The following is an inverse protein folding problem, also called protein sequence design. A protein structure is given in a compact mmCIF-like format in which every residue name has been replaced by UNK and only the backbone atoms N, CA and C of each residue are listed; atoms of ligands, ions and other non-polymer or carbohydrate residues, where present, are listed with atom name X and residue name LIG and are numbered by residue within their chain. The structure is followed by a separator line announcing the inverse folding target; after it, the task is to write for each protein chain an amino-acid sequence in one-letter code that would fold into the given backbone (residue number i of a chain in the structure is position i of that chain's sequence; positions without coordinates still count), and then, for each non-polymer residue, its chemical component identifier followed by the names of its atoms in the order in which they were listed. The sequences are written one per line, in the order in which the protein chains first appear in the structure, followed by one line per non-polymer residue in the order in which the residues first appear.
data_IF_791869612289
#
_entry.id   IF_791869612289
#
_cell.length_a   1.000
_cell.length_b   1.000
_cell.length_c   1.000
_cell.angle_alpha   90.00
_cell.angle_beta   90.00
_cell.angle_gamma   90.00
#
_symmetry.space_group_name_H-M   'P 1'
#
loop_
_entity.id
_entity.type
_entity.pdbx_description
1 polymer ?
#
# COMPACT_ATOMS: atom_id res chain seq x y z
N UNK A 1 -22.12 24.30 -37.38
CA UNK A 1 -22.32 25.20 -35.98
C UNK A 1 -20.76 24.71 -35.03
N UNK A 2 -19.84 25.03 -34.90
CA UNK A 2 -19.40 24.96 -34.31
C UNK A 2 -19.17 25.27 -32.98
N UNK A 3 -19.16 24.62 -31.72
CA UNK A 3 -19.33 25.25 -30.33
C UNK A 3 -17.60 24.91 -29.83
N UNK A 4 -17.63 26.09 -29.37
CA UNK A 4 -16.34 26.42 -28.90
C UNK A 4 -16.40 25.65 -27.43
N UNK A 5 -15.55 25.27 -26.93
CA UNK A 5 -15.05 24.44 -25.19
C UNK A 5 -14.91 25.72 -24.47
N UNK A 6 -15.88 26.35 -23.38
CA UNK A 6 -15.50 27.01 -21.80
C UNK A 6 -14.09 26.02 -21.40
N UNK A 7 -13.10 27.06 -20.93
CA UNK A 7 -12.19 25.99 -19.90
C UNK A 7 -12.59 26.96 -18.56
N UNK A 8 -12.53 25.84 -17.92
CA UNK A 8 -12.58 25.76 -16.40
C UNK A 8 -11.67 26.60 -15.64
N UNK A 9 -11.33 27.26 -14.63
CA UNK A 9 -10.43 27.68 -13.58
C UNK A 9 -10.01 26.82 -12.95
N UNK A 10 -8.74 27.17 -12.64
CA UNK A 10 -8.10 26.64 -12.02
C UNK A 10 -7.54 27.26 -10.51
N UNK A 11 -7.94 26.90 -9.08
CA UNK A 11 -7.62 27.10 -8.15
C UNK A 11 -6.24 27.17 -7.61
N UNK A 12 -5.38 28.18 -7.38
CA UNK A 12 -4.16 28.37 -7.00
C UNK A 12 -3.57 27.76 -5.28
N UNK A 13 -2.09 27.16 -5.50
CA UNK A 13 -2.03 26.54 -4.28
C UNK A 13 -1.73 27.67 -3.43
N UNK A 14 -1.59 27.03 -1.58
CA UNK A 14 -0.81 27.93 -0.78
C UNK A 14 -0.27 26.84 0.26
N UNK A 15 0.98 26.53 -0.29
CA UNK A 15 1.96 25.74 1.08
C UNK A 15 2.63 26.79 2.34
N UNK A 16 1.63 26.52 3.57
CA UNK A 16 2.45 27.46 3.99
C UNK A 16 3.44 25.90 5.25
N UNK A 17 4.21 27.36 4.95
CA UNK A 17 5.79 26.85 6.13
C UNK A 17 6.54 27.00 7.42
N UNK A 18 6.48 26.07 7.99
CA UNK A 18 7.19 26.52 9.00
C UNK A 18 8.17 27.34 9.40
N UNK A 19 7.84 27.96 11.09
CA UNK A 19 8.94 28.75 11.75
C UNK A 19 9.07 28.42 13.07
N UNK A 20 10.39 27.74 13.09
CA UNK A 20 11.37 27.28 14.71
C UNK A 20 11.25 28.96 15.00
N UNK A 21 11.59 29.03 16.71
CA UNK A 21 12.37 29.91 17.43
C UNK A 21 11.44 30.78 18.58
N UNK A 22 12.31 30.29 19.85
CA UNK A 22 12.45 31.50 20.69
C UNK A 22 13.46 30.83 22.05
N UNK A 23 14.52 31.35 22.13
CA UNK A 23 15.58 31.16 22.39
C UNK A 23 15.65 32.17 23.23
N UNK A 24 16.22 32.14 25.20
CA UNK A 24 17.21 32.89 25.26
C UNK A 24 16.53 33.73 26.87
N UNK A 25 16.97 33.11 27.83
CA UNK A 25 16.71 33.52 29.44
C UNK A 25 18.08 33.13 30.29
N UNK A 26 18.67 34.44 30.01
CA UNK A 26 19.58 34.69 31.22
C UNK A 26 19.38 35.05 32.75
N UNK A 27 19.82 33.78 33.53
CA UNK A 27 19.83 34.46 35.10
C UNK A 27 21.17 33.85 35.59
N UNK A 28 21.62 35.00 35.53
CA UNK A 28 22.43 34.70 36.81
C UNK A 28 22.22 34.21 38.35
N UNK A 29 23.17 33.69 39.17
CA UNK A 29 23.59 33.36 40.23
C UNK A 29 24.19 32.50 40.85
N UNK A 30 25.44 33.11 41.61
CA UNK A 30 26.03 32.25 42.25
C UNK A 30 25.89 31.19 43.45
N UNK A 31 27.02 30.02 43.38
CA UNK A 31 27.17 28.86 44.52
C UNK A 31 27.80 28.50 43.94
N UNK A 32 29.29 28.46 45.18
CA UNK A 32 30.36 27.80 45.03
C UNK A 32 29.91 26.16 45.44
N UNK A 33 29.93 25.05 44.73
CA UNK A 33 30.01 23.80 44.83
C UNK A 33 31.55 23.61 45.16
N UNK A 34 31.36 22.92 46.69
CA UNK A 34 32.33 21.49 47.16
C UNK A 34 33.29 21.18 45.78
N UNK A 35 34.36 20.34 46.51
CA UNK A 35 35.36 19.39 45.39
C UNK A 35 34.47 17.74 45.35
N UNK A 36 34.13 18.38 44.01
CA UNK A 36 33.19 16.80 43.16
C UNK A 36 34.53 15.68 43.36
N UNK A 37 34.31 14.71 43.81
CA UNK A 37 34.27 13.14 43.55
C UNK A 37 34.63 13.20 42.38
N UNK A 38 35.64 12.37 41.51
CA UNK A 38 35.62 12.01 40.44
C UNK A 38 34.75 10.58 40.37
N UNK A 39 33.84 11.40 39.71
CA UNK A 39 32.56 10.65 38.73
C UNK A 39 33.39 9.81 37.48
N UNK A 40 33.35 8.61 37.66
CA UNK A 40 33.72 8.10 36.37
C UNK A 40 32.63 8.60 35.51
N UNK A 41 33.63 8.84 34.32
CA UNK A 41 32.46 9.52 33.34
C UNK A 41 31.45 8.02 32.64
N UNK A 42 30.08 8.50 32.99
CA UNK A 42 29.06 7.31 32.42
C UNK A 42 29.33 7.55 31.38
N UNK A 43 29.40 6.03 31.16
CA UNK A 43 29.46 5.41 29.85
C UNK A 43 28.57 5.86 28.84
N UNK A 44 28.53 6.42 28.01
CA UNK A 44 27.72 7.12 27.01
C UNK A 44 27.00 5.76 26.45
N UNK A 45 25.59 5.91 27.20
CA UNK A 45 24.41 4.66 26.42
C UNK A 45 24.70 4.49 25.25
N UNK A 46 25.72 3.74 24.64
CA UNK A 46 25.61 3.38 23.13
C UNK A 46 24.23 2.67 23.22
N UNK A 47 23.35 3.55 21.90
CA UNK A 47 21.97 2.32 21.73
C UNK A 47 22.22 1.09 21.16
N UNK A 48 21.38 0.17 22.38
CA UNK A 48 21.82 -0.80 21.98
C UNK A 48 22.06 -1.32 20.80
N UNK A 49 22.39 -2.34 19.77
CA UNK A 49 22.36 -2.84 18.65
C UNK A 49 21.14 -2.51 18.51
N UNK A 50 20.30 -2.36 17.20
CA UNK A 50 19.23 -2.48 16.97
C UNK A 50 19.10 -4.32 16.86
N UNK A 51 18.47 -4.72 17.53
CA UNK A 51 18.14 -6.45 17.72
C UNK A 51 18.17 -6.01 15.69
N UNK A 52 18.85 -7.68 14.83
CA UNK A 52 18.31 -8.44 13.87
C UNK A 52 16.55 -8.18 13.29
N UNK A 53 15.72 -7.15 12.86
CA UNK A 53 14.42 -7.24 12.75
C UNK A 53 14.28 -8.52 11.99
N UNK A 54 13.87 -9.60 12.90
CA UNK A 54 13.13 -10.77 12.05
C UNK A 54 12.32 -10.56 10.60
N UNK A 55 13.01 -10.82 9.49
CA UNK A 55 12.18 -10.63 7.94
C UNK A 55 10.31 -10.60 8.84
N UNK A 56 9.76 -10.04 8.19
CA UNK A 56 8.24 -9.98 8.63
C UNK A 56 7.84 -10.99 7.75
N UNK A 57 6.79 -11.74 8.15
CA UNK A 57 6.18 -13.13 7.86
C UNK A 57 5.22 -12.92 6.74
N UNK A 58 5.70 -13.60 5.52
CA UNK A 58 4.58 -13.39 4.52
C UNK A 58 3.31 -13.85 5.12
N UNK A 59 1.80 -13.87 5.11
CA UNK A 59 0.32 -14.08 5.27
C UNK A 59 -0.10 -14.47 3.99
N UNK A 60 -1.34 -14.89 4.04
CA UNK A 60 -2.42 -15.59 2.82
C UNK A 60 -3.44 -15.32 3.58
N UNK A 61 -4.35 -14.89 2.76
CA UNK A 61 -5.69 -15.14 2.88
C UNK A 61 -6.66 -15.92 1.50
N UNK A 62 -7.58 -16.41 1.15
CA UNK A 62 -8.44 -17.05 0.16
C UNK A 62 -9.67 -15.99 0.05
N UNK A 63 -10.00 -16.00 -1.25
CA UNK A 63 -10.60 -15.09 -1.66
C UNK A 63 -11.68 -15.53 -3.19
N UNK A 64 -11.95 -14.82 -3.78
CA UNK A 64 -12.08 -14.71 -5.64
C UNK A 64 -12.21 -13.53 -5.96
N UNK A 65 -11.28 -13.62 -7.24
CA UNK A 65 -11.45 -12.63 -8.41
C UNK A 65 -12.49 -13.24 -9.61
N UNK A 66 -13.14 -11.79 -10.09
CA UNK A 66 -13.97 -12.05 -10.67
C UNK A 66 -13.99 -10.58 -11.82
N UNK A 67 -14.27 -10.68 -13.15
CA UNK A 67 -13.82 -10.09 -14.13
C UNK A 67 -15.33 -10.01 -14.76
N UNK A 68 -15.98 -8.85 -14.46
CA UNK A 68 -17.64 -8.67 -14.76
C UNK A 68 -17.55 -8.01 -16.03
N UNK A 69 -16.44 -7.61 -16.94
CA UNK A 69 -17.06 -6.85 -18.18
C UNK A 69 -15.71 -6.88 -18.49
N UNK A 70 -15.52 -5.76 -19.86
CA UNK A 70 -13.60 -5.78 -20.69
C UNK A 70 -12.64 -4.92 -20.04
N UNK A 71 -13.29 -4.18 -18.55
CA UNK A 71 -11.94 -3.56 -18.51
C UNK A 71 -12.23 -3.16 -16.95
N UNK A 72 -12.70 -4.38 -15.88
CA UNK A 72 -12.86 -3.49 -14.70
C UNK A 72 -12.43 -5.61 -13.83
N UNK A 73 -11.75 -5.88 -13.04
CA UNK A 73 -11.58 -6.62 -11.98
C UNK A 73 -12.21 -6.44 -10.69
N UNK A 74 -13.28 -6.99 -9.80
CA UNK A 74 -13.16 -7.19 -8.75
C UNK A 74 -12.34 -8.21 -7.33
N UNK A 75 -11.81 -8.03 -6.80
CA UNK A 75 -11.17 -9.30 -5.77
C UNK A 75 -11.68 -8.84 -4.47
N UNK A 76 -12.05 -9.88 -3.88
CA UNK A 76 -12.87 -9.91 -2.97
C UNK A 76 -11.93 -11.17 -1.43
N UNK A 77 -11.32 -10.77 -0.33
CA UNK A 77 -10.59 -11.86 0.13
C UNK A 77 -11.46 -11.32 1.91
N UNK A 78 -10.98 -12.62 2.57
CA UNK A 78 -11.34 -12.38 4.09
C UNK A 78 -9.98 -11.91 4.43
N UNK A 79 -9.31 -10.93 5.28
CA UNK A 79 -8.21 -10.68 5.96
C UNK A 79 -7.98 -10.49 7.31
N UNK A 80 -8.01 -11.33 7.93
CA UNK A 80 -8.06 -11.26 9.69
C UNK A 80 -9.36 -11.44 10.21
N UNK A 81 -10.61 -11.65 10.02
CA UNK A 81 -11.85 -11.56 9.85
C UNK A 81 -12.86 -10.62 9.52
N UNK A 82 -11.92 -9.29 8.59
CA UNK A 82 -12.92 -8.30 7.74
C UNK A 82 -12.71 -9.02 6.15
N UNK A 83 -13.94 -8.27 5.58
CA UNK A 83 -13.90 -8.37 4.06
C UNK A 83 -13.22 -7.22 3.45
N UNK A 84 -12.40 -7.52 2.62
CA UNK A 84 -11.52 -6.86 1.95
C UNK A 84 -11.77 -6.75 0.07
N UNK A 85 -12.23 -5.81 -0.24
CA UNK A 85 -12.26 -5.43 -1.64
C UNK A 85 -11.56 -4.96 -2.37
N UNK A 86 -10.49 -5.04 -3.85
CA UNK A 86 -9.98 -4.66 -4.04
C UNK A 86 -11.15 -4.92 -5.89
N UNK A 87 -11.11 -3.24 -6.43
CA UNK A 87 -11.55 -2.46 -7.56
C UNK A 87 -10.86 -2.32 -8.43
N UNK A 88 -10.51 -2.61 -9.54
CA UNK A 88 -9.26 -2.06 -9.95
C UNK A 88 -9.92 -2.21 -11.69
N UNK A 89 -9.93 -0.66 -12.41
CA UNK A 89 -9.66 -0.41 -14.03
C UNK A 89 -8.76 -1.00 -14.47
N UNK A 90 -8.98 -1.96 -15.47
CA UNK A 90 -7.72 -2.67 -16.19
C UNK A 90 -7.86 -2.65 -17.78
N UNK A 91 -6.67 -3.12 -18.40
CA UNK A 91 -6.88 -2.64 -19.85
C UNK A 91 -7.62 -4.27 -20.49
N UNK A 92 -8.46 -3.24 -21.83
CA UNK A 92 -9.55 -4.07 -22.66
C UNK A 92 -8.76 -5.26 -23.10
N UNK A 93 -9.15 -6.16 -23.03
CA UNK A 93 -8.85 -7.58 -24.44
C UNK A 93 -8.97 -9.05 -23.89
N UNK A 94 -9.53 -8.84 -22.77
CA UNK A 94 -9.90 -10.45 -22.22
C UNK A 94 -11.40 -10.34 -21.73
N UNK A 95 -11.68 -11.66 -22.05
CA UNK A 95 -12.94 -12.07 -21.82
C UNK A 95 -13.50 -12.15 -20.04
N UNK A 96 -14.64 -11.67 -19.94
CA UNK A 96 -15.38 -12.04 -18.62
C UNK A 96 -14.60 -13.41 -17.84
N UNK A 97 -14.61 -13.17 -16.79
CA UNK A 97 -13.76 -14.62 -15.94
C UNK A 97 -14.73 -14.75 -14.95
N UNK A 98 -14.22 -15.77 -13.84
CA UNK A 98 -14.36 -16.08 -11.87
C UNK A 98 -13.49 -16.89 -11.50
N UNK A 99 -12.44 -16.67 -10.75
CA UNK A 99 -11.74 -17.38 -9.78
C UNK A 99 -12.76 -17.56 -8.20
N UNK A 100 -13.05 -18.77 -7.68
CA UNK A 100 -13.73 -19.03 -6.13
C UNK A 100 -11.96 -19.58 -5.37
N UNK A 101 -11.32 -19.68 -6.16
CA UNK A 101 -10.05 -20.02 -5.27
C UNK A 101 -8.89 -19.20 -5.78
N UNK A 102 -8.63 -17.70 -5.41
CA UNK A 102 -8.21 -16.89 -5.14
C UNK A 102 -7.20 -16.61 -3.78
N UNK A 103 -5.82 -16.49 -4.02
CA UNK A 103 -5.27 -16.76 -2.98
C UNK A 103 -4.08 -14.86 -2.83
N UNK A 104 -4.51 -14.31 -1.78
CA UNK A 104 -3.57 -13.34 -1.30
C UNK A 104 -2.85 -13.72 -0.63
N UNK A 105 -1.49 -13.40 -1.25
CA UNK A 105 -0.38 -12.94 -0.41
C UNK A 105 0.61 -11.71 -0.03
N UNK A 106 0.58 -11.81 1.58
CA UNK A 106 0.40 -10.01 1.97
C UNK A 106 1.51 -9.93 3.03
N UNK A 107 2.13 -9.03 3.61
CA UNK A 107 3.28 -8.97 4.35
C UNK A 107 2.01 -8.26 5.63
N UNK A 108 1.90 -6.92 5.38
CA UNK A 108 0.62 -6.23 6.76
C UNK A 108 -0.52 -5.82 5.63
N UNK A 109 -1.83 -5.74 6.83
CA UNK A 109 -2.75 -5.64 6.34
C UNK A 109 -3.13 -4.16 6.07
N UNK A 110 -1.83 -3.40 6.17
CA UNK A 110 -1.59 -1.90 6.00
C UNK A 110 -1.63 -2.16 4.27
N UNK A 111 -0.98 -2.66 4.24
CA UNK A 111 -0.90 -2.96 1.83
C UNK A 111 -1.77 -3.39 1.51
N UNK A 112 -2.84 -3.11 2.32
CA UNK A 112 -4.06 -3.36 1.32
C UNK A 112 -5.43 -2.81 1.72
N UNK A 113 -4.82 -1.26 1.78
CA UNK A 113 -5.59 0.06 2.26
C UNK A 113 -4.83 0.97 0.82
N UNK A 114 -6.24 1.66 0.69
CA UNK A 114 -5.99 2.99 -0.69
C UNK A 114 -5.88 2.33 -2.37
N UNK A 115 -5.14 3.80 -2.62
CA UNK A 115 -4.95 2.85 -4.49
C UNK A 115 -3.96 2.38 -4.90
N UNK A 116 -3.63 1.37 -5.53
CA UNK A 116 -2.12 0.59 -5.97
C UNK A 116 -2.91 0.60 -7.46
N UNK A 117 -1.59 0.08 -7.90
CA UNK A 117 -1.01 -0.47 -9.60
C UNK A 117 -1.10 -2.04 -9.33
N UNK A 118 -2.08 -2.66 -10.34
CA UNK A 118 -1.83 -4.13 -10.39
C UNK A 118 -1.36 -4.16 -11.92
N UNK A 119 -0.55 -4.90 -12.08
CA UNK A 119 0.23 -6.13 -12.78
C UNK A 119 -0.04 -7.11 -12.79
N UNK A 120 0.18 -8.04 -14.28
CA UNK A 120 0.68 -9.25 -14.11
C UNK A 120 0.12 -9.86 -15.50
N UNK A 121 -0.64 -11.24 -15.53
CA UNK A 121 -0.74 -12.29 -16.61
C UNK A 121 -1.94 -12.65 -16.10
N UNK A 122 -2.98 -12.91 -16.77
CA UNK A 122 -4.28 -13.95 -16.62
C UNK A 122 -3.70 -15.07 -18.14
N UNK A 123 -4.17 -16.34 -17.84
CA UNK A 123 -3.80 -17.20 -18.52
C UNK A 123 -5.35 -17.65 -18.72
N UNK A 124 -5.34 -19.20 -19.33
CA UNK A 124 -6.24 -20.23 -19.84
C UNK A 124 -6.83 -20.81 -18.38
N UNK A 125 -6.09 -20.72 -17.58
CA UNK A 125 -5.94 -22.11 -16.48
C UNK A 125 -5.64 -21.03 -15.25
N UNK A 126 -4.82 -20.21 -14.96
CA UNK A 126 -4.65 -19.54 -13.80
C UNK A 126 -4.03 -18.23 -14.25
N UNK A 127 -4.11 -17.46 -13.36
CA UNK A 127 -3.41 -15.70 -12.92
C UNK A 127 -2.57 -15.84 -11.73
N UNK A 128 -1.34 -14.87 -12.13
CA UNK A 128 -0.33 -14.19 -11.58
C UNK A 128 -1.10 -12.70 -11.42
N UNK A 129 -1.07 -11.64 -10.36
CA UNK A 129 -1.02 -10.61 -10.53
C UNK A 129 -0.62 -9.84 -9.20
N UNK A 130 0.52 -8.69 -9.25
CA UNK A 130 1.20 -8.31 -8.53
C UNK A 130 1.07 -6.86 -8.48
N UNK A 131 1.06 -6.38 -7.17
CA UNK A 131 0.73 -5.30 -6.84
C UNK A 131 1.84 -4.45 -6.84
N UNK A 132 1.92 -3.18 -6.91
CA UNK A 132 3.22 -2.24 -6.86
C UNK A 132 3.85 -2.08 -5.41
N UNK A 133 3.06 -2.18 -4.35
CA UNK A 133 3.46 -2.57 -3.04
C UNK A 133 3.73 -3.79 -2.15
N UNK A 134 3.81 -5.15 -3.43
CA UNK A 134 4.09 -5.94 -2.96
C UNK A 134 3.19 -7.11 -2.77
N UNK A 135 2.16 -7.11 -2.15
CA UNK A 135 0.76 -7.93 -2.06
C UNK A 135 0.57 -8.59 -3.39
N UNK A 136 0.60 -9.91 -3.49
CA UNK A 136 0.41 -11.11 -4.64
C UNK A 136 -0.72 -11.72 -4.50
N UNK A 137 -1.85 -11.68 -6.14
CA UNK A 137 -2.58 -12.64 -5.93
C UNK A 137 -2.55 -13.71 -6.93
N UNK A 138 -2.71 -15.12 -6.76
CA UNK A 138 -2.96 -15.94 -7.45
C UNK A 138 -3.81 -16.55 -7.12
N UNK A 139 -4.19 -17.73 -8.63
CA UNK A 139 -5.29 -18.69 -8.52
C UNK A 139 -5.62 -19.05 -10.05
N UNK A 140 -6.43 -20.05 -9.59
CA UNK A 140 -7.02 -20.75 -10.79
C UNK A 140 -8.14 -20.28 -11.53
N UNK A 141 -8.56 -20.16 -12.62
CA UNK A 141 -9.47 -19.64 -13.18
C UNK A 141 -10.88 -21.11 -13.26
N UNK A 142 -12.19 -20.51 -13.05
CA UNK A 142 -13.27 -21.57 -13.10
C UNK A 142 -13.83 -21.94 -14.02
N UNK A 143 -14.24 -20.55 -14.20
CA UNK A 143 -15.12 -20.30 -15.79
C UNK A 143 -15.81 -18.86 -15.57
N UNK A 144 -16.22 -18.48 -17.21
CA UNK A 144 -15.58 -18.85 -18.53
C UNK A 144 -14.21 -18.63 -18.56
N UNK A 145 -13.44 -20.10 -19.20
CA UNK A 145 -12.16 -19.62 -19.22
C UNK A 145 -11.62 -18.53 -20.55
N UNK A 146 -10.91 -17.78 -20.21
CA UNK A 146 -10.42 -16.94 -21.11
C UNK A 146 -9.88 -17.89 -22.68
N UNK A 147 -10.38 -17.10 -23.86
CA UNK A 147 -9.75 -18.34 -25.24
C UNK A 147 -7.81 -17.85 -25.12
N UNK A 148 -7.39 -16.57 -24.12
CA UNK A 148 -6.05 -16.66 -24.84
C UNK A 148 -5.71 -15.84 -23.48
N UNK A 149 -4.11 -16.29 -23.29
CA UNK A 149 -3.44 -15.50 -22.44
C UNK A 149 -3.30 -13.88 -22.42
N UNK A 150 -3.53 -12.93 -21.92
CA UNK A 150 -3.46 -11.60 -21.59
C UNK A 150 -2.37 -11.06 -20.70
N UNK A 151 -1.75 -9.80 -20.93
CA UNK A 151 -1.24 -8.96 -19.72
C UNK A 151 -1.87 -8.14 -19.13
N UNK A 152 -2.34 -8.20 -18.00
CA UNK A 152 -3.14 -7.14 -17.11
C UNK A 152 -1.94 -5.94 -16.58
N UNK A 153 -2.50 -4.86 -16.96
CA UNK A 153 -1.88 -3.67 -15.65
C UNK A 153 -3.19 -2.67 -15.66
N UNK A 154 -3.35 -2.37 -14.63
CA UNK A 154 -4.68 -1.34 -14.05
C UNK A 154 -4.26 -0.88 -12.93
N UNK A 155 -5.13 0.15 -12.19
CA UNK A 155 -4.75 1.11 -11.46
C UNK A 155 -6.47 0.73 -10.25
N UNK A 156 -6.36 0.27 -9.25
CA UNK A 156 -7.79 0.18 -8.27
C UNK A 156 -7.69 0.33 -6.92
N UNK A 157 -8.60 0.29 -5.98
CA UNK A 157 -8.52 0.83 -4.54
C UNK A 157 -8.81 -0.33 -3.72
N UNK A 158 -8.18 -0.41 -3.08
CA UNK A 158 -9.55 -1.30 -1.57
C UNK A 158 -9.78 -0.72 -0.91
N UNK A 159 -11.36 -1.32 -0.23
CA UNK A 159 -11.49 -1.13 0.80
C UNK A 159 -12.01 -2.27 1.70
N UNK A 160 -12.26 -1.51 3.07
CA UNK A 160 -12.46 -2.98 3.84
C UNK A 160 -14.02 -2.91 4.07
N UNK A 161 -14.95 -3.70 5.16
CA UNK A 161 -16.36 -4.12 5.07
C UNK A 161 -16.20 -4.94 6.41
#
# INVERSE_FOLDING_TARGET
MSAEPEALPVPSYSSESDTSSDREGLTDQGGLPEPDVPTEPGEPDLPLPEEPQKPPKKKHARGTLVRNNFDEIVATFVVEGSLMIFRAGVNRGLQPFTSKKAKLTYEYRADLKGSHTINGTIGTLDFDLCFDNGPHITGSINHPTPSNECEIHGNGDWKAF
#
